data_IF_894290454972
#
_entry.id   IF_894290454972
#
_cell.length_a   1.000
_cell.length_b   1.000
_cell.length_c   1.000
_cell.angle_alpha   90.00
_cell.angle_beta   90.00
_cell.angle_gamma   90.00
#
_symmetry.space_group_name_H-M   'P 1'
#
loop_
_entity.id
_entity.type
_entity.pdbx_description
1 polymer ?
#
# COMPACT_ATOMS: atom_id res chain seq x y z
N UNK A 1 -13.90 3.43 4.27
CA UNK A 1 -13.22 4.77 4.30
C UNK A 1 -13.10 4.65 2.74
N UNK A 2 -13.53 5.71 2.11
CA UNK A 2 -13.55 5.62 0.62
C UNK A 2 -11.91 5.80 -0.02
N UNK A 3 -11.97 5.17 -0.96
CA UNK A 3 -11.01 5.56 -1.71
C UNK A 3 -11.37 5.69 -3.56
N UNK A 4 -10.01 7.30 -4.09
CA UNK A 4 -10.39 7.17 -4.93
C UNK A 4 -8.90 7.02 -5.80
N UNK A 5 -9.15 6.97 -7.13
CA UNK A 5 -7.83 6.61 -7.85
C UNK A 5 -7.84 8.05 -8.79
N UNK A 6 -6.29 8.78 -8.87
CA UNK A 6 -5.92 9.92 -9.27
C UNK A 6 -5.06 9.92 -10.42
N UNK A 7 -4.95 10.67 -10.93
CA UNK A 7 -4.36 10.54 -12.18
C UNK A 7 -2.86 11.99 -12.33
N UNK A 8 -2.76 12.19 -11.12
CA UNK A 8 -1.40 13.09 -10.68
C UNK A 8 -1.31 13.54 -9.08
N UNK A 9 -0.36 13.62 -8.25
CA UNK A 9 -0.53 14.42 -7.15
C UNK A 9 -1.66 15.44 -7.10
N UNK A 10 -2.42 15.53 -6.04
CA UNK A 10 -3.41 16.58 -5.72
C UNK A 10 -2.42 17.79 -5.39
N UNK A 11 -3.12 19.38 -5.87
CA UNK A 11 -2.54 20.67 -5.87
C UNK A 11 -2.65 21.03 -4.32
N UNK A 12 -1.08 21.36 -4.24
CA UNK A 12 -0.74 22.21 -2.72
C UNK A 12 0.24 21.32 -2.03
N UNK A 13 0.70 21.73 -0.66
CA UNK A 13 1.52 21.68 -0.14
C UNK A 13 1.46 20.33 0.66
N UNK A 14 2.31 19.15 0.37
CA UNK A 14 2.31 18.26 0.89
C UNK A 14 2.50 17.65 2.45
N UNK A 15 1.96 17.21 3.43
CA UNK A 15 2.48 16.95 4.95
C UNK A 15 4.18 15.82 4.59
N UNK A 16 4.35 15.82 5.41
CA UNK A 16 5.87 15.07 5.74
C UNK A 16 5.26 13.38 5.20
N UNK A 17 6.45 13.29 4.75
CA UNK A 17 6.55 11.77 3.51
C UNK A 17 6.73 10.55 4.79
N UNK A 18 5.92 9.53 4.48
CA UNK A 18 6.19 8.21 5.03
C UNK A 18 6.50 7.32 4.00
N UNK A 19 7.44 6.72 3.74
CA UNK A 19 7.64 5.55 2.79
C UNK A 19 7.22 3.98 3.53
N UNK A 20 6.73 3.37 2.80
CA UNK A 20 5.87 2.10 2.95
C UNK A 20 6.57 0.92 1.86
N UNK A 21 7.12 0.23 3.05
CA UNK A 21 7.04 -1.06 1.93
C UNK A 21 6.48 -1.78 2.10
N UNK A 22 5.54 -3.11 1.78
CA UNK A 22 5.05 -4.01 1.95
C UNK A 22 5.71 -5.44 1.28
N UNK A 23 5.36 -6.49 2.10
CA UNK A 23 5.43 -8.15 1.24
C UNK A 23 4.32 -8.84 1.73
N UNK A 24 4.04 -9.83 0.83
CA UNK A 24 2.64 -10.75 1.14
C UNK A 24 3.07 -11.78 1.02
N UNK A 25 2.17 -12.81 1.75
CA UNK A 25 2.65 -14.14 1.58
C UNK A 25 0.85 -14.82 1.51
N UNK A 26 0.43 -15.76 0.64
CA UNK A 26 -0.67 -16.79 0.79
C UNK A 26 -0.59 -17.61 0.93
N UNK A 27 -0.60 -18.28 2.23
CA UNK A 27 -0.65 -19.68 2.65
C UNK A 27 -2.22 -20.60 2.17
N UNK A 28 -2.11 -21.97 2.09
CA UNK A 28 -3.08 -22.89 2.41
C UNK A 28 -4.16 -21.61 3.18
N UNK A 29 -5.53 -22.67 2.28
CA UNK A 29 -6.51 -22.72 3.32
C UNK A 29 -6.85 -20.66 3.73
N UNK A 30 -6.72 -19.89 2.62
CA UNK A 30 -7.32 -18.18 3.06
C UNK A 30 -6.43 -17.32 3.84
N UNK A 31 -5.19 -17.92 3.87
CA UNK A 31 -4.62 -17.63 5.55
C UNK A 31 -3.36 -16.74 4.41
N UNK A 32 -3.28 -15.12 5.17
CA UNK A 32 -2.30 -13.94 4.65
C UNK A 32 -1.74 -13.81 5.57
N UNK A 33 -0.35 -13.81 4.89
CA UNK A 33 0.86 -13.20 5.59
C UNK A 33 1.27 -11.48 4.92
N UNK A 34 1.04 -10.06 6.04
CA UNK A 34 1.68 -9.25 5.36
C UNK A 34 2.66 -8.67 6.40
N UNK A 35 4.03 -8.52 6.14
CA UNK A 35 5.00 -7.74 6.88
C UNK A 35 5.02 -6.17 5.97
N UNK A 36 4.60 -5.52 6.65
CA UNK A 36 4.92 -3.78 6.37
C UNK A 36 6.18 -3.17 6.91
N UNK A 37 6.77 -2.30 6.32
CA UNK A 37 7.66 -1.53 6.76
C UNK A 37 7.23 -0.07 6.66
N UNK A 38 7.19 0.41 7.83
CA UNK A 38 6.46 1.68 7.64
C UNK A 38 7.67 3.24 8.30
N UNK A 39 7.53 4.45 7.87
CA UNK A 39 9.04 5.42 8.22
C UNK A 39 9.11 6.28 7.41
N UNK A 40 9.30 7.50 8.24
CA UNK A 40 10.16 8.52 7.43
C UNK A 40 11.44 8.37 6.36
N UNK A 41 11.79 8.83 5.06
CA UNK A 41 12.81 8.62 4.64
C UNK A 41 14.11 8.49 5.43
N UNK A 42 14.35 9.35 6.21
CA UNK A 42 15.57 9.09 6.87
C UNK A 42 15.27 9.25 8.56
N UNK A 43 14.67 8.19 8.71
CA UNK A 43 14.71 7.20 9.96
C UNK A 43 14.47 6.20 10.42
N UNK A 44 14.83 5.59 11.61
CA UNK A 44 14.28 4.35 11.68
C UNK A 44 12.74 3.36 11.47
N UNK A 45 12.56 2.97 10.58
CA UNK A 45 11.14 2.25 10.05
C UNK A 45 10.74 1.72 11.63
N UNK A 46 9.21 1.46 11.54
CA UNK A 46 8.60 0.40 12.08
C UNK A 46 7.99 -0.92 11.36
N UNK A 47 8.46 -1.95 11.89
CA UNK A 47 8.26 -2.84 11.12
C UNK A 47 6.73 -3.85 11.85
N UNK A 48 6.03 -4.14 10.90
CA UNK A 48 4.58 -4.77 11.45
C UNK A 48 4.02 -5.89 10.84
N UNK A 49 3.75 -7.36 11.25
CA UNK A 49 3.41 -8.14 10.94
C UNK A 49 2.62 -8.42 11.18
N UNK A 50 1.18 -8.40 10.12
CA UNK A 50 -0.34 -9.19 10.33
C UNK A 50 -0.34 -10.29 9.60
N UNK A 51 -1.12 -10.92 10.48
CA UNK A 51 -1.61 -12.55 10.55
C UNK A 51 -3.11 -12.66 9.88
N UNK A 52 -3.37 -12.82 9.22
CA UNK A 52 -5.08 -13.15 8.97
C UNK A 52 -5.39 -14.38 8.01
N UNK A 53 -6.84 -14.50 8.59
CA UNK A 53 -7.37 -16.00 8.13
C UNK A 53 -8.75 -15.75 8.49
N UNK A 54 -9.55 -17.14 7.27
CA UNK A 54 -10.83 -16.41 7.67
C UNK A 54 -11.46 -16.51 9.11
N UNK A 55 -12.32 -15.37 8.92
CA UNK A 55 -12.95 -15.05 10.67
C UNK A 55 -12.03 -14.02 11.23
N UNK A 56 -10.66 -13.82 11.61
CA UNK A 56 -9.78 -13.73 12.30
C UNK A 56 -8.75 -12.70 11.82
N UNK A 57 -8.04 -12.30 12.50
CA UNK A 57 -6.44 -11.53 12.35
C UNK A 57 -5.80 -10.94 13.26
N UNK A 58 -4.18 -10.77 13.27
CA UNK A 58 -3.90 -10.28 14.62
C UNK A 58 -2.51 -9.75 13.61
N UNK A 59 -1.85 -8.61 14.34
CA UNK A 59 -0.55 -7.92 13.69
C UNK A 59 0.54 -7.46 15.46
N UNK A 60 1.13 -7.53 14.83
CA UNK A 60 2.64 -7.82 15.65
C UNK A 60 3.60 -6.45 14.99
N UNK A 61 4.02 -5.78 16.08
CA UNK A 61 5.36 -4.82 16.28
C UNK A 61 6.60 -5.87 16.15
N UNK A 62 7.46 -6.15 14.85
CA UNK A 62 8.50 -6.90 15.15
C UNK A 62 10.06 -6.13 15.46
N UNK A 63 11.10 -6.55 15.75
CA UNK A 63 12.36 -6.22 15.72
C UNK A 63 13.07 -6.15 14.53
N UNK A 64 14.10 -5.33 14.00
CA UNK A 64 14.23 -5.02 12.83
C UNK A 64 15.27 -6.19 12.17
N UNK A 65 16.04 -6.66 12.92
CA UNK A 65 16.43 -8.06 12.46
C UNK A 65 15.35 -9.38 11.74
N UNK A 66 14.72 -9.93 12.48
CA UNK A 66 13.66 -10.62 11.69
C UNK A 66 12.75 -9.74 10.62
N UNK A 67 12.64 -8.61 10.52
CA UNK A 67 11.90 -8.22 9.82
C UNK A 67 12.48 -8.38 8.12
N UNK A 68 14.12 -7.73 8.53
CA UNK A 68 14.79 -8.24 7.37
C UNK A 68 15.13 -9.13 6.52
N UNK A 69 15.10 -10.29 7.38
CA UNK A 69 15.01 -11.38 6.92
C UNK A 69 13.55 -11.76 6.30
N UNK A 70 13.14 -11.67 6.71
CA UNK A 70 11.61 -11.93 6.10
C UNK A 70 11.04 -10.69 4.93
N UNK A 71 11.58 -9.63 4.55
CA UNK A 71 11.42 -8.32 3.79
C UNK A 71 12.11 -9.67 2.29
N UNK A 72 13.38 -10.05 2.67
CA UNK A 72 14.17 -10.92 1.69
C UNK A 72 13.04 -12.02 0.77
N UNK A 73 12.43 -12.62 1.64
CA UNK A 73 11.73 -13.96 1.42
C UNK A 73 10.64 -13.65 0.03
N UNK A 74 9.60 -12.08 1.07
CA UNK A 74 8.56 -11.86 0.21
C UNK A 74 8.63 -11.03 -0.65
N UNK A 75 10.14 -11.00 -1.71
CA UNK A 75 10.43 -9.90 -2.34
C UNK A 75 9.94 -10.04 -3.63
N UNK A 76 9.04 -11.15 -4.23
CA UNK A 76 8.22 -11.40 -4.92
C UNK A 76 7.14 -10.79 -5.32
N UNK A 77 6.21 -10.79 -4.29
CA UNK A 77 5.15 -10.38 -4.07
C UNK A 77 4.90 -9.18 -2.79
N UNK A 78 5.51 -8.18 -3.74
CA UNK A 78 5.74 -6.68 -2.74
C UNK A 78 4.48 -5.40 -3.54
N UNK A 79 4.44 -4.42 -2.38
CA UNK A 79 4.08 -2.65 -2.60
C UNK A 79 5.28 -1.93 -1.75
N UNK A 80 5.06 -0.84 -2.90
CA UNK A 80 5.98 -0.13 -2.47
C UNK A 80 5.34 1.53 -2.51
N UNK A 81 5.24 2.42 -1.79
CA UNK A 81 4.44 3.42 -1.55
C UNK A 81 5.00 4.60 -1.03
N UNK A 82 4.96 5.94 -1.87
CA UNK A 82 5.23 7.29 -0.83
C UNK A 82 3.78 7.66 0.01
N UNK A 83 3.58 8.18 1.20
CA UNK A 83 2.28 8.17 2.02
C UNK A 83 2.84 9.57 2.07
N UNK A 84 1.95 10.56 1.98
CA UNK A 84 1.61 12.00 2.17
C UNK A 84 0.22 12.26 2.35
N UNK A 85 -0.07 13.24 3.07
CA UNK A 85 -0.89 13.67 3.40
C UNK A 85 -1.34 15.02 2.69
N UNK A 86 -2.26 15.35 2.25
CA UNK A 86 -2.67 17.01 1.27
C UNK A 86 -4.28 17.33 1.71
N UNK A 87 -4.19 18.08 2.80
CA UNK A 87 -5.39 18.39 3.55
C UNK A 87 -6.41 17.04 4.25
N UNK A 88 -7.56 17.06 3.71
CA UNK A 88 -8.24 15.88 4.17
C UNK A 88 -7.97 14.45 3.47
N UNK A 89 -7.06 14.44 3.37
CA UNK A 89 -7.11 13.18 2.15
C UNK A 89 -5.30 12.76 2.37
N UNK A 90 -5.34 11.17 2.72
CA UNK A 90 -3.98 10.37 2.45
C UNK A 90 -3.83 9.75 1.27
N UNK A 91 -2.87 10.23 0.77
CA UNK A 91 -2.25 9.92 -0.58
C UNK A 91 -0.89 9.06 -0.34
N UNK A 92 -1.52 8.05 -1.38
CA UNK A 92 -0.48 7.11 -1.48
C UNK A 92 0.25 6.91 -3.17
N UNK A 93 1.29 7.24 -3.29
CA UNK A 93 1.74 7.22 -4.30
C UNK A 93 2.74 5.86 -4.33
N UNK A 94 2.36 5.23 -5.46
CA UNK A 94 3.03 3.63 -5.54
C UNK A 94 4.31 3.44 -6.51
N UNK A 95 5.23 3.03 -6.32
CA UNK A 95 6.30 2.99 -6.98
C UNK A 95 6.96 1.25 -7.53
N UNK A 96 7.97 1.49 -8.44
CA UNK A 96 8.46 0.20 -9.04
C UNK A 96 7.24 -0.30 -9.94
N UNK A 97 6.55 -1.95 -9.76
CA UNK A 97 6.01 -2.81 -10.53
C UNK A 97 4.25 -1.60 -10.65
N UNK A 98 3.86 -1.11 -9.93
CA UNK A 98 2.73 -0.29 -9.43
C UNK A 98 3.00 0.91 -10.08
N UNK A 99 4.33 1.47 -10.15
CA UNK A 99 4.40 3.06 -10.95
C UNK A 99 3.43 3.72 -11.99
N UNK A 100 3.05 4.89 -11.15
CA UNK A 100 1.81 5.65 -12.26
C UNK A 100 0.24 5.25 -11.26
N UNK A 101 0.40 4.34 -10.28
CA UNK A 101 -1.05 4.51 -9.16
C UNK A 101 -0.53 5.55 -8.21
N UNK A 102 -1.59 6.35 -8.21
CA UNK A 102 -2.11 7.04 -7.06
C UNK A 102 -3.29 7.15 -6.31
N UNK A 103 -3.11 7.03 -5.34
CA UNK A 103 -4.43 6.56 -4.57
C UNK A 103 -4.55 7.50 -3.35
N UNK A 104 -6.13 8.48 -3.48
CA UNK A 104 -6.11 9.15 -2.15
C UNK A 104 -7.20 8.19 -1.35
N UNK A 105 -7.72 8.49 0.09
CA UNK A 105 -8.02 8.32 0.66
C UNK A 105 -8.53 9.28 2.19
N UNK A 106 -9.99 9.00 2.09
CA UNK A 106 -10.79 10.16 2.71
C UNK A 106 -12.08 9.95 3.06
N UNK A 107 -12.42 11.01 4.22
CA UNK A 107 -13.89 11.18 4.22
C UNK A 107 -14.75 12.48 3.58
N UNK A 108 -13.72 12.94 3.03
CA UNK A 108 -14.37 14.49 2.11
C UNK A 108 -14.89 13.69 0.89
N UNK A 109 -15.46 14.33 0.27
CA UNK A 109 -16.17 14.68 -1.55
C UNK A 109 -15.15 15.01 -1.78
N UNK A 110 -15.00 14.07 -2.83
CA UNK A 110 -13.55 13.81 -3.75
C UNK A 110 -13.78 15.23 -5.07
N UNK A 111 -12.81 15.63 -5.63
CA UNK A 111 -12.66 17.27 -6.67
C UNK A 111 -13.06 16.04 -7.99
N UNK A 112 -14.28 14.87 -8.05
CA UNK A 112 -14.16 14.24 -9.56
C UNK A 112 -13.43 13.18 -9.53
N UNK A 113 -12.41 13.15 -8.72
CA UNK A 113 -11.51 11.61 -8.85
C UNK A 113 -12.65 10.54 -9.23
N UNK A 114 -11.85 9.55 -9.78
CA UNK A 114 -12.77 7.99 -9.60
C UNK A 114 -12.40 7.20 -8.28
N UNK A 115 -14.33 6.73 -7.75
CA UNK A 115 -14.34 6.38 -6.64
C UNK A 115 -13.88 4.49 -6.95
N UNK A 116 -12.93 4.25 -6.26
CA UNK A 116 -12.44 2.72 -6.35
C UNK A 116 -12.53 1.93 -5.19
N UNK A 117 -13.58 2.84 -4.43
CA UNK A 117 -14.00 2.18 -3.03
C UNK A 117 -14.73 0.60 -3.66
N UNK A 118 -14.24 -0.60 -2.94
CA UNK A 118 -15.19 -1.90 -3.14
C UNK A 118 -14.04 -2.69 -4.46
N UNK A 119 -12.80 -1.81 -5.01
CA UNK A 119 -12.51 -2.42 -5.95
C UNK A 119 -10.90 -3.36 -5.54
N UNK A 120 -11.27 -5.00 -5.15
CA UNK A 120 -9.97 -5.31 -4.97
C UNK A 120 -8.80 -5.34 -5.81
N UNK A 121 -9.08 -5.08 -6.90
CA UNK A 121 -7.62 -4.86 -7.38
C UNK A 121 -6.86 -3.54 -7.04
N UNK A 122 -7.19 -2.49 -6.04
CA UNK A 122 -6.86 -1.52 -5.79
C UNK A 122 -6.50 -1.33 -4.44
N UNK A 123 -6.60 -2.59 -3.65
CA UNK A 123 -6.19 -3.21 -2.37
C UNK A 123 -4.02 -3.50 -2.46
N UNK A 124 -3.69 -3.20 -1.63
CA UNK A 124 -2.19 -3.44 -1.62
C UNK A 124 -1.87 -5.02 -2.00
N UNK A 125 -2.75 -6.42 -1.10
CA UNK A 125 -2.29 -7.85 -1.07
C UNK A 125 -2.51 -7.55 -3.07
N UNK A 126 -3.59 -7.53 -3.68
CA UNK A 126 -4.03 -7.52 -5.10
C UNK A 126 -2.66 -6.75 -5.90
N UNK A 127 -1.98 -5.68 -5.77
CA UNK A 127 -1.05 -5.36 -6.15
C UNK A 127 0.17 -5.61 -6.19
N UNK A 128 0.55 -6.24 -4.83
CA UNK A 128 1.35 -7.27 -4.85
C UNK A 128 1.67 -8.76 -5.87
N UNK A 129 0.41 -9.33 -6.08
CA UNK A 129 0.42 -10.39 -6.61
C UNK A 129 0.06 -9.61 -8.31
N UNK A 130 -0.54 -8.75 -8.39
CA UNK A 130 -1.13 -8.88 -10.25
C UNK A 130 -0.79 -7.33 -10.07
N UNK A 131 0.09 -6.34 -10.05
CA UNK A 131 0.86 -5.03 -10.14
C UNK A 131 -0.31 -4.09 -11.33
N UNK A 132 -0.34 -3.14 -11.24
CA UNK A 132 -1.09 -2.61 -11.81
C UNK A 132 -0.24 -1.90 -12.85
N UNK A 133 0.39 -2.08 -13.60
CA UNK A 133 1.34 -1.72 -15.01
C UNK A 133 0.66 -3.02 -15.58
N UNK A 134 -0.01 -4.44 -15.37
CA UNK A 134 -0.28 -5.20 -15.61
C UNK A 134 -1.63 -5.72 -16.13
N UNK A 135 -2.46 -4.44 -15.84
CA UNK A 135 -4.13 -4.32 -15.68
C UNK A 135 -4.24 -3.27 -16.50
N UNK A 136 -3.26 -1.97 -15.85
CA UNK A 136 -4.36 -0.53 -15.92
C UNK A 136 -3.64 -0.08 -17.65
N UNK A 137 -3.59 -0.87 -18.29
CA UNK A 137 -3.41 -0.87 -19.76
C UNK A 137 -3.30 0.24 -20.58
N UNK A 138 -2.43 1.34 -20.89
CA UNK A 138 -3.01 2.46 -21.63
C UNK A 138 -3.57 2.74 -22.03
N UNK A 139 -4.23 3.75 -22.41
CA UNK A 139 -5.46 3.66 -23.80
C UNK A 139 -4.25 4.08 -24.48
N UNK A 140 -4.81 3.33 -25.35
CA UNK A 140 -3.92 4.02 -26.60
C UNK A 140 -4.85 4.55 -27.63
#
# INVERSE_FOLDING_TARGET
MRRFRLDGLPPGDPGPETVIRQVFWRLGDGWTLRLRREGPPDAAPTDTLAVRRPGAGWEFVLAAEPAAGLFRAGAGHRTVATRRAYGPWTVLEYHWENEGLILATGTAAAPGWPDVTGQDAYEDESLAFRPFRDWAAPSR
#
